data_IF_212778496707
#
_entry.id   IF_212778496707
#
_cell.length_a   1.000
_cell.length_b   1.000
_cell.length_c   1.000
_cell.angle_alpha   90.00
_cell.angle_beta   90.00
_cell.angle_gamma   90.00
#
_symmetry.space_group_name_H-M   'P 1'
#
loop_
_entity.id
_entity.type
_entity.pdbx_description
1 polymer ?
#
# COMPACT_ATOMS: atom_id res chain seq x y z
N UNK A 1 12.21 13.29 -3.16
CA UNK A 1 11.35 12.43 -3.47
C UNK A 1 10.64 11.47 -2.32
N UNK A 2 11.30 10.91 -1.60
CA UNK A 2 10.62 10.09 -0.58
C UNK A 2 9.59 10.82 0.59
N UNK A 3 10.17 12.28 0.79
CA UNK A 3 9.29 12.67 1.99
C UNK A 3 8.01 13.53 1.20
N UNK A 4 7.97 13.69 -0.24
CA UNK A 4 6.53 14.16 -0.83
C UNK A 4 6.01 12.97 -0.78
N UNK A 5 6.48 11.54 -1.30
CA UNK A 5 5.69 10.72 -1.02
C UNK A 5 4.97 10.03 -0.13
N UNK A 6 5.73 9.92 1.48
CA UNK A 6 5.50 9.90 2.56
C UNK A 6 4.04 11.23 3.29
N UNK A 7 4.49 12.15 2.36
CA UNK A 7 3.51 13.31 2.70
C UNK A 7 2.21 12.95 2.15
N UNK A 8 1.88 12.62 0.71
CA UNK A 8 1.27 12.64 0.04
C UNK A 8 0.42 11.63 0.49
N UNK A 9 1.27 10.46 1.08
CA UNK A 9 0.47 9.11 1.11
C UNK A 9 0.00 9.33 2.60
N UNK A 10 0.14 10.53 3.28
CA UNK A 10 -0.70 10.51 4.62
C UNK A 10 -1.96 11.74 4.55
N UNK A 11 -1.51 12.71 3.54
CA UNK A 11 -3.01 13.71 3.70
C UNK A 11 -3.66 12.85 3.16
N UNK A 12 -3.39 11.98 1.96
CA UNK A 12 -4.61 11.01 1.38
C UNK A 12 -5.76 10.50 1.98
N UNK A 13 -4.94 9.54 2.76
CA UNK A 13 -5.68 9.18 3.61
C UNK A 13 -6.64 9.54 4.70
N UNK A 14 -5.67 10.95 5.21
CA UNK A 14 -6.47 11.61 6.35
C UNK A 14 -7.87 12.30 5.97
N UNK A 15 -8.13 12.82 3.84
CA UNK A 15 -8.82 12.78 3.98
C UNK A 15 -9.91 11.87 3.87
N UNK A 16 -9.76 10.57 3.82
CA UNK A 16 -10.83 9.33 3.41
C UNK A 16 -11.49 8.98 4.75
N UNK A 17 -10.48 9.36 6.29
CA UNK A 17 -10.72 8.84 7.28
C UNK A 17 -12.15 9.90 7.76
N UNK A 18 -12.28 10.81 7.22
CA UNK A 18 -13.69 11.48 7.09
C UNK A 18 -15.14 10.70 6.88
N UNK A 19 -14.64 9.80 5.98
CA UNK A 19 -15.23 8.66 5.59
C UNK A 19 -15.63 7.32 6.14
N UNK A 20 -16.76 6.57 6.67
CA UNK A 20 -16.59 5.38 7.30
C UNK A 20 -16.23 4.26 6.59
N UNK A 21 -15.19 3.58 6.71
CA UNK A 21 -14.39 2.65 5.89
C UNK A 21 -13.84 2.91 4.62
N UNK A 22 -13.81 4.24 4.24
CA UNK A 22 -13.50 4.69 2.61
C UNK A 22 -11.92 4.24 3.03
N UNK A 23 -11.30 4.29 4.63
CA UNK A 23 -9.03 3.76 4.17
C UNK A 23 -9.30 2.61 3.74
N UNK A 24 -9.72 1.44 4.55
CA UNK A 24 -9.90 0.10 3.84
C UNK A 24 -10.21 -0.47 2.52
N UNK A 25 -11.77 0.79 2.00
CA UNK A 25 -12.27 0.24 0.85
C UNK A 25 -10.96 0.72 -0.15
N UNK A 26 -10.72 1.74 -0.07
CA UNK A 26 -10.36 2.57 -1.31
C UNK A 26 -8.44 2.67 -1.40
N UNK A 27 -7.98 2.11 -0.38
CA UNK A 27 -6.32 2.09 0.47
C UNK A 27 -5.85 3.37 -0.53
N UNK A 28 -5.83 4.49 -0.34
CA UNK A 28 -5.12 5.50 -0.12
C UNK A 28 -3.53 5.85 -0.17
N UNK A 29 -3.50 5.66 0.69
CA UNK A 29 -1.91 5.71 0.97
C UNK A 29 -1.21 4.76 0.18
N UNK A 30 -1.71 3.36 -0.24
CA UNK A 30 -0.86 2.40 -1.61
C UNK A 30 -0.79 3.20 -3.09
N UNK A 31 -1.41 4.46 -3.53
CA UNK A 31 -1.48 5.15 -4.34
C UNK A 31 0.19 5.66 -4.49
N UNK A 32 0.36 6.11 -3.82
CA UNK A 32 1.76 7.13 -3.60
C UNK A 32 2.90 6.12 -3.18
N UNK A 33 2.72 4.95 -2.35
CA UNK A 33 3.57 4.34 -1.77
C UNK A 33 4.12 3.29 -3.71
N UNK A 34 2.93 3.23 -4.49
CA UNK A 34 3.14 2.58 -5.42
C UNK A 34 4.06 3.66 -6.50
N UNK A 35 3.53 4.73 -6.38
CA UNK A 35 4.66 6.05 -7.23
C UNK A 35 5.51 6.28 -7.12
N UNK A 36 5.87 5.90 -5.38
CA UNK A 36 7.24 6.06 -5.44
C UNK A 36 7.98 5.12 -5.45
N UNK A 37 7.40 3.44 -5.64
CA UNK A 37 8.20 2.69 -5.80
C UNK A 37 8.51 2.82 -7.55
N UNK A 38 7.73 3.15 -8.53
CA UNK A 38 7.50 3.25 -9.82
C UNK A 38 8.39 4.52 -9.95
N UNK A 39 8.60 5.65 -9.79
CA UNK A 39 9.65 6.96 -9.67
C UNK A 39 10.93 6.78 -9.28
N UNK A 40 11.05 5.60 -7.87
CA UNK A 40 12.48 5.91 -7.04
C UNK A 40 13.03 4.65 -7.35
N UNK A 41 12.30 3.59 -7.75
CA UNK A 41 12.92 2.16 -7.69
C UNK A 41 12.75 1.29 -5.94
N UNK A 42 12.95 -0.05 -5.89
CA UNK A 42 12.37 -0.52 -4.64
C UNK A 42 13.14 -0.07 -3.70
N UNK A 43 14.60 0.64 -3.53
CA UNK A 43 14.36 1.40 -2.46
C UNK A 43 13.57 2.59 -1.64
N UNK A 44 13.43 3.27 -2.85
CA UNK A 44 12.11 4.55 -2.61
C UNK A 44 10.82 3.63 -1.98
N UNK A 45 10.51 3.06 -2.97
CA UNK A 45 9.08 2.23 -2.68
C UNK A 45 9.28 1.41 -1.24
N UNK A 46 10.16 0.67 -0.39
CA UNK A 46 10.44 0.17 0.77
C UNK A 46 10.45 1.47 1.86
N UNK A 47 11.33 2.65 1.35
CA UNK A 47 11.46 3.48 2.74
C UNK A 47 10.21 4.08 3.11
N UNK A 48 9.47 4.31 1.61
CA UNK A 48 7.82 5.10 1.74
C UNK A 48 6.80 4.35 2.33
N UNK A 49 7.28 3.25 1.71
CA UNK A 49 6.03 2.00 2.44
C UNK A 49 6.17 1.65 4.19
N UNK A 50 7.71 1.43 4.31
CA UNK A 50 8.12 1.48 6.25
C UNK A 50 7.14 3.02 6.61
N UNK A 51 7.76 4.27 6.24
CA UNK A 51 7.71 5.56 6.95
C UNK A 51 6.23 5.89 7.13
N UNK A 52 5.22 5.72 6.02
CA UNK A 52 3.88 6.02 5.64
C UNK A 52 2.96 5.68 6.68
N UNK A 53 2.81 4.73 7.57
CA UNK A 53 1.91 4.18 8.26
C UNK A 53 2.20 4.51 9.54
N UNK A 54 3.73 4.69 10.05
CA UNK A 54 4.08 5.35 11.56
C UNK A 54 3.69 6.99 11.27
N UNK A 55 3.79 7.69 10.09
CA UNK A 55 3.56 9.10 10.32
C UNK A 55 2.49 9.65 9.98
N UNK A 56 1.81 8.16 9.28
CA UNK A 56 0.13 8.64 9.30
C UNK A 56 -0.48 8.25 10.83
N UNK A 57 0.08 6.79 11.41
CA UNK A 57 -0.56 7.12 12.90
C UNK A 57 -0.11 8.22 13.81
N UNK A 58 1.23 9.10 13.55
CA UNK A 58 1.18 10.27 14.46
C UNK A 58 0.17 10.99 14.04
N UNK A 59 0.06 11.50 13.07
CA UNK A 59 -0.43 12.54 12.44
C UNK A 59 -2.42 12.10 12.90
N UNK A 60 -3.14 11.39 12.42
CA UNK A 60 -4.24 11.15 12.67
C UNK A 60 -4.90 9.81 13.51
N UNK A 61 -3.62 9.11 14.66
CA UNK A 61 -4.02 8.42 15.04
C UNK A 61 -4.29 6.57 14.42
N UNK A 62 -4.76 6.93 13.01
CA UNK A 62 -4.89 5.51 12.08
C UNK A 62 -3.24 5.47 11.03
N UNK A 63 -3.31 4.08 11.00
CA UNK A 63 -4.09 3.22 11.43
C UNK A 63 -3.74 2.41 12.83
N UNK A 64 -5.09 2.01 13.82
CA UNK A 64 -5.00 1.72 15.33
C UNK A 64 -3.72 0.70 15.46
N UNK A 65 -3.04 0.98 17.05
CA UNK A 65 -1.68 0.43 16.75
C UNK A 65 -1.72 -0.75 16.67
N UNK A 66 -3.13 -1.81 17.32
CA UNK A 66 -2.51 -3.16 16.98
C UNK A 66 -2.92 -3.44 15.83
N UNK A 67 -2.87 -3.11 14.82
CA UNK A 67 -2.75 -3.34 13.53
C UNK A 67 -2.42 -2.74 12.76
N UNK A 68 -1.19 -1.49 13.45
CA UNK A 68 -0.19 -0.30 12.59
C UNK A 68 0.96 -1.82 12.18
N UNK A 69 1.39 -2.82 13.07
CA UNK A 69 2.53 -3.87 12.77
C UNK A 69 2.46 -4.31 11.30
N UNK A 70 0.99 -5.15 11.26
CA UNK A 70 0.53 -5.93 9.81
C UNK A 70 0.71 -4.62 8.64
N UNK A 71 -0.23 -3.81 8.99
CA UNK A 71 -0.09 -2.79 7.85
C UNK A 71 1.36 -2.13 7.35
N UNK A 72 2.21 -1.93 8.19
CA UNK A 72 3.24 -1.58 7.94
C UNK A 72 4.53 -2.21 6.94
N UNK A 73 4.03 -3.77 7.48
CA UNK A 73 4.74 -4.89 6.81
C UNK A 73 3.86 -5.26 5.87
N UNK A 74 2.89 -5.10 5.52
CA UNK A 74 2.29 -5.24 4.24
C UNK A 74 2.57 -3.83 2.76
N UNK A 75 2.13 -2.65 3.42
CA UNK A 75 2.41 -1.74 2.30
C UNK A 75 4.45 -1.73 1.94
N UNK A 76 5.08 -1.91 3.10
CA UNK A 76 6.26 -2.11 2.89
C UNK A 76 6.59 -2.86 1.77
N UNK A 77 6.35 -4.26 1.82
CA UNK A 77 6.33 -5.62 0.82
C UNK A 77 5.78 -4.96 -0.25
N UNK A 78 4.58 -3.91 -0.65
CA UNK A 78 3.98 -3.20 -1.54
C UNK A 78 5.00 -2.59 -2.97
N UNK A 79 5.02 -1.27 -1.82
CA UNK A 79 6.60 -0.55 -2.02
C UNK A 79 7.71 -1.10 -2.81
N UNK A 80 8.51 -2.61 -1.54
CA UNK A 80 9.21 -2.85 -2.04
C UNK A 80 9.54 -3.67 -3.66
N UNK A 81 8.29 -4.28 -3.58
CA UNK A 81 8.06 -5.64 -4.83
C UNK A 81 7.76 -4.76 -5.81
N UNK A 82 7.28 -3.86 -5.67
CA UNK A 82 6.86 -2.65 -7.30
C UNK A 82 8.25 -2.07 -7.88
N UNK A 83 8.60 -1.81 -6.59
CA UNK A 83 10.00 -1.41 -7.34
C UNK A 83 11.02 -2.25 -7.92
N UNK A 84 10.82 -2.78 -7.40
CA UNK A 84 12.14 -4.71 -7.59
C UNK A 84 11.33 -5.28 -9.08
N UNK A 85 10.11 -4.96 -8.94
CA UNK A 85 9.58 -5.78 -10.59
C UNK A 85 9.24 -4.79 -11.55
N UNK A 86 9.55 -3.24 -11.69
CA UNK A 86 9.98 -2.61 -12.21
C UNK A 86 11.52 -2.05 -12.60
N UNK A 87 12.26 -2.17 -11.58
CA UNK A 87 13.03 -1.83 -11.66
C UNK A 87 14.75 -2.60 -12.27
N UNK A 88 14.62 -4.01 -11.43
CA UNK A 88 14.98 -4.95 -11.69
C UNK A 88 14.69 -6.61 -12.95
N UNK A 89 13.37 -5.99 -13.36
CA UNK A 89 12.73 -7.07 -14.30
C UNK A 89 12.08 -6.11 -15.45
N UNK A 90 12.37 -4.72 -15.07
CA UNK A 90 11.71 -4.01 -16.38
C UNK A 90 10.31 -4.04 -16.68
N UNK A 91 9.64 -4.92 -15.74
CA UNK A 91 8.08 -5.19 -16.16
C UNK A 91 7.19 -3.73 -16.77
N UNK A 92 6.37 -3.55 -16.74
CA UNK A 92 5.60 -2.80 -16.72
C UNK A 92 4.68 -2.15 -16.29
N UNK A 93 4.53 -1.11 -15.43
CA UNK A 93 3.52 -0.69 -14.70
C UNK A 93 2.26 -1.34 -13.56
N UNK A 94 1.61 -2.13 -14.75
CA UNK A 94 0.83 -3.10 -14.47
C UNK A 94 0.73 -4.20 -14.28
N UNK A 95 2.18 -4.77 -14.61
CA UNK A 95 2.60 -6.14 -14.00
C UNK A 95 3.33 -6.12 -12.67
N UNK A 96 4.07 -5.00 -12.45
CA UNK A 96 4.62 -4.49 -11.12
C UNK A 96 3.53 -4.44 -10.33
N UNK A 97 2.45 -3.74 -10.48
CA UNK A 97 1.24 -3.47 -9.18
C UNK A 97 0.81 -4.89 -9.43
N UNK A 98 0.31 -5.58 -9.66
CA UNK A 98 0.07 -6.94 -9.68
C UNK A 98 0.58 -8.11 -8.42
N UNK A 99 2.14 -8.06 -8.92
CA UNK A 99 2.93 -8.51 -8.46
C UNK A 99 3.22 -8.50 -7.14
N UNK A 100 3.30 -6.75 -7.08
CA UNK A 100 2.88 -6.12 -5.60
C UNK A 100 2.00 -6.62 -4.85
N UNK A 101 0.63 -6.45 -5.57
CA UNK A 101 -0.66 -6.69 -4.63
C UNK A 101 -0.68 -8.24 -3.99
N UNK A 102 -0.18 -9.15 -4.66
CA UNK A 102 0.08 -10.63 -4.57
C UNK A 102 0.79 -10.39 -3.31
N UNK A 103 1.97 -10.42 -3.21
CA UNK A 103 3.36 -10.31 -2.45
C UNK A 103 2.83 -9.15 -0.95
N UNK A 104 1.98 -8.40 -1.43
CA UNK A 104 1.94 -7.53 -0.25
C UNK A 104 0.68 -8.54 0.99
N UNK A 105 -0.10 -9.00 -0.14
CA UNK A 105 -1.21 -9.51 0.89
C UNK A 105 -0.64 -10.93 1.37
N UNK A 106 0.58 -11.69 0.93
CA UNK A 106 0.91 -12.47 1.55
C UNK A 106 1.81 -12.00 2.62
N UNK A 107 2.35 -11.03 2.39
CA UNK A 107 3.26 -10.31 3.84
C UNK A 107 2.28 -9.98 4.82
N UNK A 108 0.74 -9.14 4.51
CA UNK A 108 0.33 -9.33 5.31
C UNK A 108 -0.73 -10.30 6.49
N UNK A 109 -0.60 -11.79 5.22
CA UNK A 109 -1.06 -12.78 5.99
C UNK A 109 0.04 -13.70 7.14
N UNK A 110 1.78 -13.58 6.63
CA UNK A 110 2.77 -13.48 7.41
C UNK A 110 2.60 -12.45 8.88
N UNK A 111 2.47 -11.03 8.48
CA UNK A 111 2.18 -10.40 9.58
C UNK A 111 0.78 -10.73 10.96
N UNK A 112 0.05 -10.81 9.93
CA UNK A 112 -1.26 -11.91 11.02
C UNK A 112 -0.84 -12.68 11.82
N UNK A 113 -0.44 -13.91 10.98
CA UNK A 113 0.12 -15.15 11.52
C UNK A 113 1.01 -14.65 13.05
N UNK A 114 2.08 -14.11 12.58
CA UNK A 114 3.03 -13.42 13.45
C UNK A 114 2.67 -13.28 14.95
N UNK A 115 1.72 -11.98 14.44
CA UNK A 115 1.17 -10.58 15.33
C UNK A 115 0.07 -11.90 16.31
N UNK A 116 -0.46 -13.24 15.63
CA UNK A 116 -1.29 -14.07 16.71
C UNK A 116 -0.46 -14.85 17.19
N UNK A 117 0.71 -15.25 16.68
CA UNK A 117 1.60 -16.12 17.33
C UNK A 117 2.26 -15.27 18.85
N UNK A 118 2.40 -13.88 18.58
CA UNK A 118 2.88 -13.31 19.64
C UNK A 118 2.11 -13.13 21.20
N UNK A 119 0.52 -12.56 20.17
CA UNK A 119 -0.48 -12.26 21.23
C UNK A 119 -1.28 -12.99 21.70
N UNK A 120 -1.46 -14.13 21.07
CA UNK A 120 -2.79 -14.69 21.15
C UNK A 120 -4.24 -14.51 20.32
N UNK A 121 -3.75 -13.26 19.80
CA UNK A 121 -5.02 -12.89 19.03
C UNK A 121 -5.06 -12.46 17.50
N UNK A 122 -6.07 -12.14 16.63
CA UNK A 122 -6.35 -11.90 15.40
C UNK A 122 -6.86 -10.79 15.65
N UNK A 123 -6.48 -9.44 15.05
CA UNK A 123 -6.69 -7.92 14.85
C UNK A 123 -7.64 -7.93 13.75
N UNK A 124 -8.94 -7.70 13.52
CA UNK A 124 -9.30 -8.14 12.56
C UNK A 124 -11.13 -7.35 12.96
N UNK A 125 -11.66 -6.38 11.78
CA UNK A 125 -13.32 -5.84 11.94
C UNK A 125 -13.86 -7.11 12.13
N UNK A 126 -13.27 -8.09 11.89
CA UNK A 126 -14.48 -9.54 11.80
C UNK A 126 -14.84 -10.35 13.31
N UNK A 127 -13.90 -9.29 14.39
CA UNK A 127 -13.61 -9.54 15.82
C UNK A 127 -12.70 -10.88 16.56
N UNK A 128 -13.13 -11.59 17.39
CA UNK A 128 -12.30 -12.80 18.20
C UNK A 128 -11.87 -14.02 17.46
N UNK A 129 -12.98 -14.15 16.44
CA UNK A 129 -13.32 -15.45 15.79
C UNK A 129 -12.96 -15.77 14.52
N UNK A 130 -11.85 -14.26 14.26
CA UNK A 130 -11.20 -14.25 12.86
C UNK A 130 -10.04 -15.22 13.11
N UNK A 131 -9.66 -16.00 12.38
CA UNK A 131 -9.00 -16.75 11.74
C UNK A 131 -7.93 -15.77 10.91
N UNK A 132 -6.37 -15.91 10.75
CA UNK A 132 -5.67 -14.58 9.99
C UNK A 132 -6.01 -15.12 8.43
N UNK A 133 -6.66 -16.65 8.03
CA UNK A 133 -7.25 -16.62 6.09
C UNK A 133 -8.33 -15.49 6.23
N UNK A 134 -9.36 -15.47 7.11
CA UNK A 134 -10.55 -14.91 7.17
C UNK A 134 -10.05 -13.20 7.27
N UNK A 135 -9.61 -12.83 8.33
CA UNK A 135 -8.76 -11.47 8.04
C UNK A 135 -8.63 -10.83 6.72
N UNK A 136 -6.96 -11.20 6.09
CA UNK A 136 -6.67 -11.42 5.25
C UNK A 136 -7.80 -11.52 3.96
N UNK A 137 -8.04 -12.17 4.01
CA UNK A 137 -9.80 -12.29 2.74
C UNK A 137 -11.16 -11.05 3.05
N UNK A 138 -11.01 -11.20 4.40
CA UNK A 138 -11.98 -9.86 4.12
C UNK A 138 -11.44 -8.18 3.94
N UNK A 139 -10.32 -8.06 4.13
CA UNK A 139 -9.17 -7.16 3.45
C UNK A 139 -8.90 -7.23 2.31
N UNK A 140 -8.59 -8.28 1.80
CA UNK A 140 -8.99 -8.31 0.15
C UNK A 140 -9.96 -8.26 -0.33
N UNK A 141 -11.25 -8.70 -0.10
CA UNK A 141 -12.87 -8.24 -0.48
C UNK A 141 -13.27 -7.27 -0.32
N UNK A 142 -13.30 -5.87 0.83
CA UNK A 142 -13.39 -5.05 1.10
C UNK A 142 -12.55 -4.13 0.46
N UNK A 143 -11.54 -4.41 -0.46
CA UNK A 143 -10.47 -3.33 -1.38
C UNK A 143 -10.91 -3.28 -2.40
N UNK A 144 -11.46 -4.27 -3.13
CA UNK A 144 -11.59 -4.37 -4.73
C UNK A 144 -11.44 -3.18 -5.58
N UNK A 145 -12.29 -1.83 -4.64
CA UNK A 145 -12.18 -0.83 -5.62
C UNK A 145 -11.25 -0.12 -5.11
N UNK A 146 -10.19 -0.14 -4.28
CA UNK A 146 -8.77 0.80 -4.41
C UNK A 146 -8.46 -0.21 -4.95
N UNK A 147 -8.15 -1.44 -5.00
CA UNK A 147 -7.56 -2.27 -6.66
C UNK A 147 -7.75 -2.06 -7.67
N UNK A 148 -8.79 -1.64 -8.21
CA UNK A 148 -9.11 -0.88 -9.10
C UNK A 148 -8.93 0.28 -9.62
N UNK A 149 -9.00 1.63 -8.90
CA UNK A 149 -8.58 2.45 -8.76
C UNK A 149 -7.02 2.70 -9.23
N UNK A 150 -6.33 1.54 -8.11
CA UNK A 150 -4.54 2.00 -8.54
C UNK A 150 -4.30 1.16 -9.85
N UNK A 151 -4.63 0.12 -9.96
CA UNK A 151 -4.27 -0.53 -11.36
C UNK A 151 -5.03 0.50 -12.61
N UNK A 152 -5.32 1.42 -12.74
CA UNK A 152 -5.89 2.36 -13.95
C UNK A 152 -5.23 3.86 -13.47
N UNK A 153 -5.66 4.03 -12.37
CA UNK A 153 -4.64 5.63 -11.71
C UNK A 153 -2.96 5.63 -11.84
N UNK A 154 -2.41 4.80 -11.53
CA UNK A 154 -1.33 4.95 -11.30
C UNK A 154 -0.46 4.59 -12.63
N UNK A 155 -0.82 3.57 -13.71
CA UNK A 155 -0.21 3.31 -15.05
C UNK A 155 -0.44 4.14 -15.69
N UNK A 156 -1.95 5.34 -15.82
CA UNK A 156 -2.13 6.37 -16.43
C UNK A 156 -1.27 7.63 -16.17
N UNK A 157 -0.93 8.02 -15.12
CA UNK A 157 -0.50 8.93 -14.71
C UNK A 157 1.35 8.66 -14.83
N UNK A 158 1.93 7.34 -15.06
CA UNK A 158 2.78 7.39 -15.27
C UNK A 158 3.40 7.09 -16.94
N UNK A 159 2.33 7.40 -17.20
CA UNK A 159 2.30 6.76 -19.23
C UNK A 159 2.04 8.71 -19.13
N UNK A 160 0.92 9.04 -18.94
CA UNK A 160 0.96 10.65 -19.08
C UNK A 160 2.07 11.11 -18.89
N UNK A 161 2.79 11.50 -17.91
CA UNK A 161 4.36 12.50 -17.64
C UNK A 161 4.70 11.52 -18.67
N UNK A 162 5.16 10.29 -18.71
CA UNK A 162 6.47 9.51 -19.98
C UNK A 162 6.07 10.71 -21.40
N UNK A 163 4.45 11.03 -21.72
CA UNK A 163 4.45 11.54 -22.66
C UNK A 163 4.97 12.76 -22.91
N UNK A 164 4.43 13.65 -21.51
CA UNK A 164 5.00 14.90 -21.44
C UNK A 164 6.20 15.49 -22.19
N UNK A 165 7.39 14.70 -21.30
CA UNK A 165 9.05 14.39 -21.30
C UNK A 165 9.14 14.36 -22.84
N UNK A 166 8.09 13.61 -23.40
CA UNK A 166 8.36 12.71 -24.66
C UNK A 166 8.22 14.74 -26.25
N UNK A 167 7.50 14.96 -25.53
CA UNK A 167 6.56 15.90 -26.17
C UNK A 167 7.76 17.44 -25.83
N UNK A 168 8.61 17.76 -24.71
CA UNK A 168 8.98 19.06 -24.22
C UNK A 168 10.96 18.45 -24.65
N UNK A 169 11.29 17.26 -25.33
CA UNK A 169 12.42 17.16 -25.85
C UNK A 169 12.55 16.95 -27.61
N UNK A 170 11.18 17.39 -28.05
CA UNK A 170 10.43 17.61 -29.75
C UNK A 170 10.81 19.25 -29.86
#
# INVERSE_FOLDING_TARGET
MIAVFVVLSVLTPWAFHQFPLAGPTFLPMHLFIFAAALAGGWQAGAIVGLLTPFASYAVSGMPPVMVLPQIAVEVTAYGLIAGLLRQKLNLNAVWSLLGAMAGGRIALLAAVFVVQLFTGHVYSPLGPTATPLTAVWNTVAQSWPGIVVQLVLVPVAFWAVARLNKKQAE
#
